data_IF_052486197133
#
_entry.id   IF_052486197133
#
_cell.length_a   1.000
_cell.length_b   1.000
_cell.length_c   1.000
_cell.angle_alpha   90.00
_cell.angle_beta   90.00
_cell.angle_gamma   90.00
#
_symmetry.space_group_name_H-M   'P 1'
#
loop_
_entity.id
_entity.type
_entity.pdbx_description
1 polymer ?
#
# COMPACT_ATOMS: atom_id res chain seq x y z
N UNK A 1 32.73 -64.95 -50.53
CA UNK A 1 32.37 -63.60 -50.25
C UNK A 1 30.95 -63.00 -50.33
N UNK A 2 29.81 -63.65 -49.61
CA UNK A 2 29.84 -63.02 -48.41
C UNK A 2 29.03 -61.77 -48.71
N UNK A 3 27.76 -61.30 -48.02
CA UNK A 3 26.62 -61.84 -47.35
C UNK A 3 24.89 -61.41 -47.56
N UNK A 4 23.96 -61.46 -48.15
CA UNK A 4 22.64 -61.85 -47.37
C UNK A 4 22.51 -60.18 -46.43
N UNK A 5 21.14 -60.42 -46.62
CA UNK A 5 19.91 -60.53 -46.22
C UNK A 5 18.71 -59.87 -46.55
N UNK A 6 17.57 -60.69 -47.13
CA UNK A 6 16.20 -60.54 -46.62
C UNK A 6 15.11 -59.58 -46.60
N UNK A 7 14.10 -59.03 -46.41
CA UNK A 7 13.08 -60.21 -45.88
C UNK A 7 11.75 -60.27 -46.85
N UNK A 8 10.72 -61.36 -46.99
CA UNK A 8 9.73 -61.24 -47.45
C UNK A 8 8.36 -61.19 -46.00
N UNK A 9 6.99 -61.68 -46.78
CA UNK A 9 5.90 -61.96 -46.05
C UNK A 9 4.97 -60.60 -45.26
N UNK A 10 4.07 -60.92 -45.34
CA UNK A 10 2.63 -61.81 -45.79
C UNK A 10 1.53 -61.05 -45.52
N UNK A 11 0.38 -61.21 -45.95
CA UNK A 11 -1.25 -61.27 -45.52
C UNK A 11 -1.22 -60.79 -44.26
N UNK A 12 -2.45 -59.92 -43.85
CA UNK A 12 -2.95 -60.28 -42.75
C UNK A 12 -4.28 -59.92 -42.44
N UNK A 13 -5.16 -61.04 -42.03
CA UNK A 13 -6.67 -61.24 -42.08
C UNK A 13 -7.40 -60.21 -40.79
N UNK A 14 -8.68 -60.06 -41.18
CA UNK A 14 -9.54 -59.04 -41.06
C UNK A 14 -10.02 -59.81 -39.72
N UNK A 15 -10.57 -59.64 -38.54
CA UNK A 15 -11.42 -59.52 -37.43
C UNK A 15 -12.03 -58.67 -37.27
N UNK A 16 -13.78 -58.81 -36.84
CA UNK A 16 -14.09 -57.62 -35.93
C UNK A 16 -14.33 -57.75 -34.21
N UNK A 17 -14.80 -56.47 -33.78
CA UNK A 17 -14.92 -56.35 -32.98
C UNK A 17 -15.64 -54.81 -32.54
N UNK A 18 -16.52 -54.64 -31.85
CA UNK A 18 -17.88 -54.12 -32.42
C UNK A 18 -17.97 -52.94 -30.87
N UNK A 19 -17.72 -51.53 -30.91
CA UNK A 19 -18.59 -51.08 -29.36
C UNK A 19 -19.04 -49.66 -29.39
N UNK A 20 -19.78 -49.22 -29.45
CA UNK A 20 -20.57 -48.03 -28.95
C UNK A 20 -19.86 -46.75 -28.83
N UNK A 21 -19.96 -45.89 -30.13
CA UNK A 21 -19.58 -44.30 -29.64
C UNK A 21 -20.56 -43.63 -29.13
N UNK A 22 -20.26 -43.65 -27.55
CA UNK A 22 -21.06 -43.00 -27.12
C UNK A 22 -20.91 -40.90 -27.33
N UNK A 23 -21.51 -40.03 -27.32
CA UNK A 23 -20.74 -38.76 -27.61
C UNK A 23 -20.58 -38.15 -26.14
N UNK A 24 -19.55 -38.28 -25.99
CA UNK A 24 -19.20 -37.08 -25.15
C UNK A 24 -19.04 -35.86 -25.73
N UNK A 25 -20.43 -34.86 -25.31
CA UNK A 25 -20.53 -33.80 -25.20
C UNK A 25 -19.74 -32.97 -24.16
N UNK A 26 -18.48 -32.68 -24.35
CA UNK A 26 -17.83 -31.75 -23.52
C UNK A 26 -18.36 -30.26 -23.43
N UNK A 27 -18.92 -29.93 -22.17
CA UNK A 27 -18.72 -28.52 -22.48
C UNK A 27 -17.73 -27.42 -22.21
N UNK A 28 -17.54 -27.07 -23.25
CA UNK A 28 -16.58 -26.07 -23.31
C UNK A 28 -16.36 -24.95 -22.36
N UNK A 29 -15.27 -25.16 -21.15
CA UNK A 29 -15.33 -24.86 -19.66
C UNK A 29 -14.72 -23.28 -20.27
N UNK A 30 -15.69 -22.38 -20.84
CA UNK A 30 -15.08 -21.23 -20.83
C UNK A 30 -14.87 -20.75 -19.29
N UNK A 31 -13.62 -19.94 -19.20
CA UNK A 31 -13.04 -19.24 -18.36
C UNK A 31 -14.23 -18.84 -17.51
N UNK A 32 -15.22 -18.85 -16.69
CA UNK A 32 -15.81 -17.68 -16.27
C UNK A 32 -14.83 -16.31 -15.85
N UNK A 33 -15.96 -15.01 -16.25
CA UNK A 33 -15.42 -13.83 -15.82
C UNK A 33 -14.66 -13.55 -14.83
N UNK A 34 -12.82 -13.67 -15.06
CA UNK A 34 -12.06 -13.56 -14.18
C UNK A 34 -12.05 -11.60 -13.71
N UNK A 35 -12.41 -11.77 -12.35
CA UNK A 35 -12.29 -10.35 -11.82
C UNK A 35 -10.93 -9.83 -11.70
N UNK A 36 -11.30 -8.50 -12.60
CA UNK A 36 -9.77 -7.87 -12.78
C UNK A 36 -9.46 -7.13 -11.71
N UNK A 37 -8.40 -7.41 -11.43
CA UNK A 37 -7.21 -6.88 -10.64
C UNK A 37 -7.20 -5.46 -10.74
N UNK A 38 -7.53 -4.68 -9.92
CA UNK A 38 -6.81 -3.30 -10.10
C UNK A 38 -5.78 -2.85 -9.24
N UNK A 39 -4.70 -1.85 -9.36
CA UNK A 39 -3.86 -0.91 -8.85
C UNK A 39 -4.37 0.23 -8.58
N UNK A 40 -3.99 0.84 -7.28
CA UNK A 40 -4.34 1.88 -6.76
C UNK A 40 -3.00 2.21 -6.36
N UNK A 41 -3.19 3.65 -5.57
CA UNK A 41 -1.65 4.67 -5.28
C UNK A 41 -2.03 4.97 -3.99
N UNK A 42 -0.96 4.40 -2.81
CA UNK A 42 -1.36 5.32 -1.34
C UNK A 42 -0.43 6.80 -1.30
N UNK A 43 -1.18 7.99 -1.14
CA UNK A 43 -0.24 8.94 -1.51
C UNK A 43 -0.40 10.32 -0.53
N UNK A 44 1.04 10.35 0.14
CA UNK A 44 1.44 11.48 0.84
C UNK A 44 2.79 11.41 0.41
N UNK A 45 3.37 11.81 -0.78
CA UNK A 45 4.04 11.26 -1.57
C UNK A 45 3.69 9.57 -1.66
N UNK A 46 4.47 8.67 -2.48
CA UNK A 46 4.59 7.35 -2.62
C UNK A 46 4.99 6.89 -1.24
N UNK A 47 4.14 6.12 -1.05
CA UNK A 47 4.57 5.80 0.59
C UNK A 47 4.58 4.02 0.32
N UNK A 48 6.03 3.64 0.40
CA UNK A 48 6.00 2.27 0.44
C UNK A 48 6.47 2.19 1.99
N UNK A 49 6.06 0.34 2.15
CA UNK A 49 5.82 0.17 3.58
C UNK A 49 4.54 0.10 4.57
N UNK A 50 3.68 0.22 3.66
CA UNK A 50 2.08 0.39 4.29
C UNK A 50 1.64 -1.74 4.13
N UNK A 51 0.91 -1.95 5.01
CA UNK A 51 0.07 -3.18 5.01
C UNK A 51 -0.78 -2.80 4.73
N UNK A 52 -1.41 -3.12 3.47
CA UNK A 52 -2.75 -3.53 2.89
C UNK A 52 -3.33 -4.55 3.15
N UNK A 53 -5.11 -4.74 3.21
CA UNK A 53 -5.51 -5.47 3.08
C UNK A 53 -7.18 -5.22 2.56
N UNK A 54 -7.83 -5.96 1.38
CA UNK A 54 -8.94 -6.12 1.68
C UNK A 54 -9.67 -7.69 2.01
N UNK A 55 -10.71 -8.09 1.19
CA UNK A 55 -11.58 -9.33 0.98
C UNK A 55 -10.88 -10.03 0.30
N UNK A 56 -9.80 -9.70 -0.48
CA UNK A 56 -9.31 -10.46 -1.60
C UNK A 56 -8.23 -10.68 -1.53
N UNK A 57 -7.65 -9.51 -1.32
CA UNK A 57 -5.97 -9.61 -1.42
C UNK A 57 -5.43 -8.84 0.30
N UNK A 58 -3.83 -8.97 0.21
CA UNK A 58 -3.05 -8.58 1.13
C UNK A 58 -1.37 -8.24 0.47
N UNK A 59 -1.20 -7.30 0.98
CA UNK A 59 0.33 -6.74 0.87
C UNK A 59 0.80 -5.85 1.42
N UNK A 60 2.01 -5.59 0.89
CA UNK A 60 2.91 -4.49 1.38
C UNK A 60 3.15 -3.60 -0.23
N UNK A 61 2.87 -2.02 0.17
CA UNK A 61 2.48 -0.75 -0.81
C UNK A 61 3.96 -0.95 -1.45
N UNK A 62 4.48 -0.85 -2.51
CA UNK A 62 5.56 -0.90 -3.21
C UNK A 62 6.39 0.64 -2.87
N UNK A 63 7.69 0.67 -3.90
CA UNK A 63 8.26 1.62 -4.00
C UNK A 63 7.23 3.08 -4.89
N UNK A 64 6.56 2.76 -5.62
CA UNK A 64 5.59 3.53 -6.63
C UNK A 64 3.83 3.44 -4.86
N UNK A 65 3.65 3.16 -4.58
CA UNK A 65 2.96 2.97 -3.39
C UNK A 65 1.72 2.54 -3.90
N UNK A 66 2.07 1.50 -4.50
CA UNK A 66 0.80 0.46 -5.05
C UNK A 66 0.69 -0.62 -4.23
N UNK A 67 -0.59 -0.55 -4.56
CA UNK A 67 -1.53 -1.58 -3.45
C UNK A 67 -2.92 -2.25 -4.59
N UNK A 68 -2.72 -3.80 -4.63
CA UNK A 68 -3.63 -4.08 -5.19
C UNK A 68 -5.43 -4.32 -4.58
N UNK A 69 -6.10 -4.45 -5.36
CA UNK A 69 -7.66 -4.38 -5.02
C UNK A 69 -9.17 -4.88 -6.26
N UNK A 70 -9.65 -5.35 -5.82
CA UNK A 70 -10.99 -5.66 -6.96
C UNK A 70 -12.01 -4.39 -6.43
N UNK A 71 -12.73 -4.50 -7.69
CA UNK A 71 -13.70 -3.11 -7.62
C UNK A 71 -14.86 -3.34 -7.03
N UNK A 72 -15.22 -2.49 -6.05
CA UNK A 72 -16.17 -2.02 -4.89
C UNK A 72 -15.81 -2.75 -3.53
N UNK A 73 -14.16 -3.37 -3.50
CA UNK A 73 -13.68 -3.80 -1.86
C UNK A 73 -13.58 -2.55 -1.13
N UNK A 74 -13.21 -2.54 0.15
CA UNK A 74 -12.94 -1.47 1.32
C UNK A 74 -11.24 -1.83 1.07
N UNK A 75 -10.33 -1.33 1.57
CA UNK A 75 -8.96 -1.44 1.74
C UNK A 75 -8.69 -0.74 2.95
N UNK A 76 -8.08 -1.62 4.10
CA UNK A 76 -7.86 -1.35 5.13
C UNK A 76 -5.98 -1.04 4.87
N UNK A 77 -5.33 -0.38 5.75
CA UNK A 77 -4.11 0.18 5.70
C UNK A 77 -3.83 0.03 7.04
N UNK A 78 -2.44 -0.19 7.23
CA UNK A 78 -1.72 -0.12 8.50
C UNK A 78 -0.38 0.23 8.48
N UNK A 79 0.47 0.65 9.68
CA UNK A 79 2.07 0.66 9.75
C UNK A 79 2.00 -0.31 10.45
N UNK A 80 2.77 -1.56 10.69
CA UNK A 80 3.16 -2.50 11.66
C UNK A 80 1.74 -2.96 11.88
N UNK A 81 1.64 -2.95 13.70
CA UNK A 81 0.28 -3.22 13.97
C UNK A 81 -0.64 -1.62 14.05
N UNK A 82 -0.05 -0.73 13.68
CA UNK A 82 -1.05 0.47 14.12
C UNK A 82 -2.05 0.79 12.78
N UNK A 83 -3.11 0.71 12.93
CA UNK A 83 -4.41 0.99 12.36
C UNK A 83 -4.44 2.20 11.37
N UNK A 84 -4.57 2.48 10.33
CA UNK A 84 -4.05 4.11 9.68
C UNK A 84 -5.55 4.53 9.31
N UNK A 85 -6.72 3.49 8.80
CA UNK A 85 -7.73 3.60 8.74
C UNK A 85 -8.24 2.84 6.82
N UNK A 86 -9.30 3.35 6.43
CA UNK A 86 -9.79 2.01 5.13
C UNK A 86 -10.60 3.33 4.46
N UNK A 87 -10.51 3.24 3.22
CA UNK A 87 -11.62 3.33 1.81
C UNK A 87 -12.14 2.56 0.80
N UNK A 88 -12.95 2.74 0.15
CA UNK A 88 -13.52 2.47 -1.10
C UNK A 88 -11.92 2.26 -2.21
N UNK A 89 -11.72 1.24 -2.30
CA UNK A 89 -10.71 0.83 -3.04
C UNK A 89 -11.16 1.70 -4.73
N UNK A 90 -9.72 2.59 -4.98
CA UNK A 90 -9.44 3.78 -5.79
C UNK A 90 -8.08 3.69 -6.43
N UNK A 91 -7.90 4.09 -7.26
CA UNK A 91 -6.79 4.71 -8.47
C UNK A 91 -5.49 5.45 -7.39
N UNK A 92 -6.31 6.61 -6.75
CA UNK A 92 -6.00 6.89 -5.75
C UNK A 92 -6.54 6.89 -4.25
N UNK A 93 -5.97 6.92 -3.28
CA UNK A 93 -5.82 6.87 -1.90
C UNK A 93 -4.97 7.88 -0.92
N UNK A 94 -5.71 8.45 -0.43
CA UNK A 94 -4.62 9.83 0.42
C UNK A 94 -5.11 9.36 2.16
N UNK A 95 -4.23 9.99 2.92
CA UNK A 95 -4.98 10.04 4.23
C UNK A 95 -5.83 11.04 4.82
N UNK A 96 -6.74 11.88 3.51
CA UNK A 96 -7.83 11.91 3.62
C UNK A 96 -8.92 11.03 3.47
N UNK A 97 -8.83 10.47 2.65
CA UNK A 97 -9.82 9.10 2.34
C UNK A 97 -10.16 7.98 3.10
N UNK A 98 -8.73 7.82 4.05
CA UNK A 98 -9.29 6.60 4.75
C UNK A 98 -9.28 7.23 6.71
N UNK A 99 -9.57 8.70 6.94
CA UNK A 99 -9.72 8.99 7.78
C UNK A 99 -10.93 8.60 8.12
N UNK A 100 -11.66 8.56 9.64
CA UNK A 100 -12.72 8.03 9.60
C UNK A 100 -13.64 9.04 10.11
N UNK A 101 -13.47 11.04 10.57
CA UNK A 101 -13.85 11.74 10.34
C UNK A 101 -15.14 11.92 9.31
N UNK A 102 -16.29 12.71 10.03
CA UNK A 102 -17.59 13.28 8.85
C UNK A 102 -17.04 13.74 8.13
N UNK A 103 -16.82 13.50 6.51
CA UNK A 103 -16.12 14.70 5.16
C UNK A 103 -14.97 15.69 5.75
N UNK A 104 -14.23 14.57 5.90
CA UNK A 104 -12.30 14.92 6.07
C UNK A 104 -11.59 15.66 5.06
N UNK A 105 -11.05 16.58 5.63
CA UNK A 105 -10.13 17.36 5.05
C UNK A 105 -8.92 17.81 5.33
N UNK A 106 -7.59 18.02 4.58
CA UNK A 106 -6.46 19.04 5.16
C UNK A 106 -6.33 19.58 6.53
N UNK A 107 -7.64 19.93 7.03
CA UNK A 107 -7.49 20.73 8.17
C UNK A 107 -8.31 19.70 9.64
N UNK A 108 -8.33 18.61 8.97
CA UNK A 108 -9.20 17.19 9.90
C UNK A 108 -7.87 16.86 10.81
N UNK A 109 -7.90 16.74 12.30
CA UNK A 109 -6.96 16.50 13.05
C UNK A 109 -6.53 14.67 12.88
N UNK A 110 -7.27 14.19 12.10
CA UNK A 110 -7.02 13.25 12.11
C UNK A 110 -5.95 12.60 10.95
N UNK A 111 -6.40 13.08 10.47
CA UNK A 111 -5.51 13.50 8.92
C UNK A 111 -3.98 14.13 9.28
N UNK A 112 -4.10 15.25 9.71
CA UNK A 112 -2.92 15.94 9.71
C UNK A 112 -1.72 14.71 10.69
N UNK A 113 -2.85 14.07 11.71
CA UNK A 113 -1.64 13.14 12.73
C UNK A 113 -1.59 11.83 11.81
N UNK A 114 -1.78 11.33 10.97
CA UNK A 114 -1.69 10.43 10.31
C UNK A 114 -0.54 10.69 9.31
N UNK A 115 -0.68 11.75 8.45
CA UNK A 115 0.65 12.33 7.19
C UNK A 115 1.58 12.44 8.44
N UNK A 116 1.44 12.82 10.02
CA UNK A 116 2.75 13.42 10.66
C UNK A 116 3.18 12.08 10.96
N UNK A 117 2.75 10.81 11.64
CA UNK A 117 3.10 9.35 11.42
C UNK A 117 3.49 9.15 10.17
N UNK A 118 3.78 9.09 9.01
CA UNK A 118 3.96 8.67 7.69
C UNK A 118 5.56 9.22 7.48
N UNK A 119 5.26 10.74 7.52
CA UNK A 119 6.20 11.44 7.16
C UNK A 119 7.51 11.50 8.58
N UNK A 120 7.37 11.35 10.26
CA UNK A 120 8.11 11.37 10.56
C UNK A 120 9.00 10.39 10.86
N UNK A 121 8.16 8.69 9.78
CA UNK A 121 9.13 6.99 9.83
C UNK A 121 9.43 6.96 8.75
N UNK A 122 9.65 8.01 7.90
CA UNK A 122 10.68 8.68 6.47
C UNK A 122 12.03 8.10 6.74
N UNK A 123 12.34 7.02 5.76
CA UNK A 123 13.70 6.91 6.00
C UNK A 123 14.87 7.78 6.10
N UNK A 124 14.69 8.75 5.29
CA UNK A 124 15.52 9.54 4.94
C UNK A 124 15.02 11.13 5.44
N UNK A 125 13.86 10.98 5.48
CA UNK A 125 13.38 12.28 6.39
C UNK A 125 12.87 13.48 5.09
N UNK A 126 12.35 13.06 4.06
CA UNK A 126 12.79 14.09 2.77
C UNK A 126 11.81 12.96 1.70
N UNK A 127 10.06 13.41 2.46
CA UNK A 127 8.70 13.18 1.72
C UNK A 127 8.56 13.39 0.68
N UNK A 128 9.25 14.58 -0.03
CA UNK A 128 8.96 15.01 -1.41
C UNK A 128 9.80 13.94 -2.58
N UNK A 129 10.59 13.29 -2.30
CA UNK A 129 11.14 11.84 -2.80
C UNK A 129 10.36 10.93 -2.85
N UNK A 130 8.86 10.26 -1.84
CA UNK A 130 8.66 9.50 -1.44
C UNK A 130 8.72 9.11 -0.05
N UNK A 131 7.70 7.97 0.38
CA UNK A 131 8.24 7.55 1.94
C UNK A 131 7.93 6.72 2.25
N UNK A 132 9.40 6.06 2.74
CA UNK A 132 9.68 4.90 2.63
C UNK A 132 10.01 4.48 4.11
N UNK A 133 9.05 3.18 5.16
CA UNK A 133 8.67 2.93 6.08
C UNK A 133 9.91 2.12 6.15
N UNK A 134 11.18 2.06 6.43
CA UNK A 134 11.91 0.92 7.05
C UNK A 134 11.26 -0.20 8.19
N UNK A 135 11.83 -1.51 7.85
CA UNK A 135 11.23 -2.83 8.44
C UNK A 135 11.97 -2.38 9.61
N UNK A 136 13.30 -1.97 9.77
CA UNK A 136 13.82 -1.62 11.29
C UNK A 136 13.42 -0.74 12.37
N UNK A 137 12.38 0.20 11.33
CA UNK A 137 11.41 1.08 11.95
C UNK A 137 10.12 0.68 12.75
N UNK A 138 9.48 -0.83 11.59
CA UNK A 138 8.22 -1.27 11.65
C UNK A 138 8.45 -2.01 13.04
N UNK A 139 9.84 -2.79 12.99
CA UNK A 139 10.15 -4.18 14.25
C UNK A 139 9.80 -3.35 15.80
N UNK A 140 10.18 -1.72 15.97
CA UNK A 140 10.09 -1.00 16.91
C UNK A 140 8.78 -0.31 17.19
N UNK A 141 7.62 -0.25 16.23
CA UNK A 141 6.27 0.49 16.60
C UNK A 141 5.53 -0.32 17.58
N UNK A 142 4.20 0.30 18.41
CA UNK A 142 3.69 -0.09 18.87
C UNK A 142 2.46 -1.19 18.63
N UNK A 143 2.53 -2.66 19.02
CA UNK A 143 0.91 -3.06 18.64
C UNK A 143 -0.42 -2.31 19.04
N UNK A 144 -0.15 -1.59 19.71
CA UNK A 144 -1.80 -0.78 20.58
C UNK A 144 -1.53 0.07 19.46
N UNK A 145 -3.27 0.54 19.37
CA UNK A 145 -3.59 1.56 18.43
C UNK A 145 -3.46 2.96 19.12
N UNK A 146 -2.87 3.68 18.25
CA UNK A 146 -3.21 5.17 18.23
C UNK A 146 -4.83 5.89 17.74
N UNK A 147 -4.72 7.09 18.75
CA UNK A 147 -5.88 7.68 18.61
C UNK A 147 -5.54 8.86 18.09
N UNK A 148 -5.64 8.87 16.57
CA UNK A 148 -5.12 10.05 15.89
C UNK A 148 -6.44 11.42 15.68
N UNK A 149 -7.35 11.28 16.57
CA UNK A 149 -8.37 12.72 16.51
C UNK A 149 -7.72 13.13 17.61
N UNK A 150 -6.54 13.14 18.48
CA UNK A 150 -6.46 13.75 19.95
C UNK A 150 -4.61 14.16 19.62
N UNK A 151 -4.12 14.74 20.12
CA UNK A 151 -2.70 15.59 19.82
C UNK A 151 -1.92 14.32 19.92
N UNK A 152 -1.00 14.56 18.62
CA UNK A 152 -0.20 13.08 19.11
C UNK A 152 1.16 13.21 19.01
N UNK A 153 1.81 14.53 19.57
CA UNK A 153 3.18 15.10 19.50
C UNK A 153 4.31 13.86 20.42
N UNK A 154 3.55 13.76 21.45
CA UNK A 154 4.09 13.48 22.50
C UNK A 154 4.43 11.21 22.04
N UNK A 155 3.58 10.96 21.31
CA UNK A 155 2.94 9.80 20.99
C UNK A 155 4.72 9.47 19.72
N UNK A 156 4.18 10.74 18.91
CA UNK A 156 5.45 10.83 17.81
C UNK A 156 7.01 11.23 18.59
N UNK A 157 6.72 11.54 19.32
CA UNK A 157 8.37 11.77 20.01
C UNK A 157 8.61 10.59 20.88
N UNK A 158 8.07 9.82 21.45
CA UNK A 158 8.20 8.37 21.91
C UNK A 158 8.67 7.41 20.81
N UNK A 159 7.86 7.25 20.45
CA UNK A 159 8.42 6.68 19.06
C UNK A 159 9.32 6.72 18.43
N UNK A 160 10.01 7.93 18.21
CA UNK A 160 11.32 8.25 17.38
C UNK A 160 12.63 8.40 18.18
N UNK A 161 12.32 8.30 19.89
CA UNK A 161 12.83 7.97 20.94
C UNK A 161 13.29 6.87 21.03
N UNK A 162 12.33 5.78 20.68
CA UNK A 162 12.43 4.26 21.11
C UNK A 162 13.13 3.54 19.65
N UNK A 163 12.53 4.45 18.60
CA UNK A 163 13.15 3.70 16.93
C UNK A 163 15.17 4.52 16.95
N UNK A 164 15.21 5.28 16.89
CA UNK A 164 16.70 5.62 17.06
C UNK A 164 17.47 5.77 17.91
N UNK A 165 16.95 5.27 19.39
CA UNK A 165 17.67 4.04 20.60
C UNK A 165 18.16 2.80 20.23
N UNK A 166 17.06 2.28 19.71
CA UNK A 166 17.38 0.77 19.16
C UNK A 166 17.73 0.54 17.84
N UNK A 167 17.91 1.73 16.99
CA UNK A 167 18.40 1.22 15.80
C UNK A 167 19.54 2.44 15.07
N UNK A 168 19.74 2.23 13.81
CA UNK A 168 20.79 2.98 13.25
C UNK A 168 20.35 4.08 12.46
N UNK A 169 18.56 4.22 12.68
CA UNK A 169 17.73 5.27 12.56
C UNK A 169 17.92 6.61 13.30
N UNK A 170 17.66 8.28 12.33
CA UNK A 170 17.98 9.18 12.50
C UNK A 170 16.63 9.93 12.21
N UNK A 171 15.36 9.24 12.66
CA UNK A 171 14.22 9.79 12.56
C UNK A 171 14.07 11.19 13.25
N UNK A 172 13.11 11.98 12.76
CA UNK A 172 12.75 13.24 13.61
C UNK A 172 11.32 13.06 13.20
N UNK A 173 10.96 13.79 14.62
CA UNK A 173 9.29 14.10 14.79
C UNK A 173 8.70 15.24 13.47
N UNK A 174 7.85 14.80 12.65
CA UNK A 174 7.50 16.13 11.89
C UNK A 174 6.12 16.55 12.73
N UNK A 175 5.63 17.81 12.36
CA UNK A 175 4.56 18.23 13.31
C UNK A 175 3.25 18.13 12.38
N UNK A 176 2.06 18.04 12.86
CA UNK A 176 0.46 17.63 11.99
C UNK A 176 0.27 18.96 10.99
N UNK A 177 1.31 20.15 11.23
CA UNK A 177 0.68 21.34 10.06
C UNK A 177 1.99 21.14 9.37
N UNK A 178 3.45 21.21 9.51
CA UNK A 178 4.27 20.82 8.25
C UNK A 178 3.86 19.56 7.56
N UNK A 179 3.26 18.13 8.05
CA UNK A 179 2.68 16.95 7.23
C UNK A 179 1.70 17.94 6.53
N UNK A 180 0.74 18.12 7.23
CA UNK A 180 0.15 18.60 6.22
C UNK A 180 0.04 19.91 4.92
N UNK A 181 0.95 20.74 4.98
CA UNK A 181 1.75 21.52 3.96
C UNK A 181 1.93 20.66 2.73
N UNK A 182 3.17 19.19 3.41
CA UNK A 182 3.63 18.43 1.93
C UNK A 182 2.56 17.56 1.63
N UNK A 183 1.78 17.06 2.43
CA UNK A 183 0.17 16.50 1.61
C UNK A 183 -0.57 17.48 0.99
N UNK A 184 -0.51 18.30 1.12
CA UNK A 184 -1.63 19.19 0.14
C UNK A 184 -0.56 19.51 -1.12
N UNK A 185 0.71 19.71 -1.24
CA UNK A 185 2.11 19.69 -2.45
C UNK A 185 1.57 18.62 -2.99
N UNK A 186 1.52 17.28 -2.55
CA UNK A 186 1.08 15.94 -3.11
C UNK A 186 -0.26 16.29 -3.99
N UNK A 187 -1.11 16.62 -3.61
CA UNK A 187 -2.62 16.70 -4.02
C UNK A 187 -2.62 17.94 -4.97
N UNK A 188 -1.61 18.92 -5.06
CA UNK A 188 -1.20 19.86 -6.01
C UNK A 188 -2.53 21.08 -5.46
N UNK A 189 -2.98 21.44 -4.31
CA UNK A 189 -3.71 22.28 -3.21
C UNK A 189 -3.07 23.09 -2.34
N UNK A 190 -3.47 24.43 -2.39
CA UNK A 190 -2.79 25.41 -1.79
C UNK A 190 -3.05 25.49 -0.40
N UNK A 191 -2.40 25.10 0.69
CA UNK A 191 -2.46 25.00 1.65
C UNK A 191 -1.49 26.04 2.60
N UNK A 192 -2.61 27.20 3.17
CA UNK A 192 -1.64 27.99 4.19
C UNK A 192 -1.70 27.82 5.26
N UNK A 193 -1.12 27.71 6.74
CA UNK A 193 -1.21 27.12 7.65
C UNK A 193 -1.37 28.72 8.80
N UNK A 194 -2.81 29.17 8.94
CA UNK A 194 -3.50 30.09 10.00
C UNK A 194 -2.66 30.33 10.77
N UNK A 195 -1.32 29.85 11.51
CA UNK A 195 -1.21 29.99 12.51
C UNK A 195 0.48 30.34 13.25
N UNK A 196 1.02 31.13 11.57
CA UNK A 196 2.09 31.90 12.05
C UNK A 196 2.28 33.15 11.33
N UNK A 197 1.14 33.94 10.81
CA UNK A 197 1.33 35.12 10.27
C UNK A 197 0.98 36.41 12.04
N UNK A 198 1.43 35.71 12.49
CA UNK A 198 1.83 36.30 14.33
C UNK A 198 3.28 36.58 14.65
N UNK A 199 4.11 35.33 14.07
CA UNK A 199 5.43 35.76 14.11
C UNK A 199 5.68 36.70 12.96
N UNK A 200 5.54 38.12 13.34
CA UNK A 200 6.32 39.02 12.42
C UNK A 200 7.93 38.80 12.86
N UNK A 201 8.14 38.67 11.90
CA UNK A 201 10.04 39.09 11.81
C UNK A 201 10.12 40.67 12.23
N UNK A 202 10.04 40.70 13.42
CA UNK A 202 10.33 42.15 14.02
C UNK A 202 12.11 41.92 14.07
N UNK A 203 13.05 42.35 13.15
CA UNK A 203 14.35 42.82 13.11
C UNK A 203 15.23 42.36 14.68
N UNK A 204 15.70 41.69 14.73
CA UNK A 204 17.26 41.79 15.48
C UNK A 204 17.62 42.02 13.95
N UNK A 205 18.43 43.55 14.39
CA UNK A 205 19.03 44.45 14.29
C UNK A 205 19.01 45.95 14.10
N UNK A 206 18.88 45.96 16.11
CA UNK A 206 20.00 47.08 16.08
C UNK A 206 20.53 46.75 17.53
#
# INVERSE_FOLDING_TARGET
MGLLNRLAAFSLLFIYACSQEEISDSPDSQPGPQEQVLVGKFLDSEVEGLIYSTPTREGITNSEGEFEYLEGEIVSFKVGGITLGSAAGDEVITPIDIATASYPTLETQEVKNISALLQTLDADKDPSNGITISQEAIDFLPESQIDFSSNIIEVLGNLVLEINKNTLADLKVVMPEEATVHLAQTLDEEYSFQGLESITFFNVLE
#
